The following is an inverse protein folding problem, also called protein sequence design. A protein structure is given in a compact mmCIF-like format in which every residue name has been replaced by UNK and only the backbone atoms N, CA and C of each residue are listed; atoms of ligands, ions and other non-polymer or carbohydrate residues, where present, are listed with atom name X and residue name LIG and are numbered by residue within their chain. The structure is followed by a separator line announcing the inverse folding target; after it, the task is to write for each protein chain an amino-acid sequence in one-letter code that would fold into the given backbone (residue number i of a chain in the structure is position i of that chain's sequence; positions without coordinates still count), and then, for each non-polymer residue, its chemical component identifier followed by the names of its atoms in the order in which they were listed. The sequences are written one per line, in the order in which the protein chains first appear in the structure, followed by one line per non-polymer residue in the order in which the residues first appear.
data_IF_763841674516
#
_entry.id   IF_763841674516
#
_cell.length_a   1.000
_cell.length_b   1.000
_cell.length_c   1.000
_cell.angle_alpha   90.00
_cell.angle_beta   90.00
_cell.angle_gamma   90.00
#
_symmetry.space_group_name_H-M   'P 1'
#
loop_
_entity.id
_entity.type
_entity.pdbx_description
1 polymer ?
#
# COMPACT_ATOMS: atom_id res chain seq x y z
N UNK A 1 13.93 -21.93 25.47
CA UNK A 1 13.38 -21.29 24.02
C UNK A 1 12.89 -19.78 24.62
N UNK A 2 13.67 -18.80 24.05
CA UNK A 2 12.61 -17.49 23.62
C UNK A 2 11.45 -17.20 23.10
N UNK A 3 10.32 -17.27 23.43
CA UNK A 3 9.11 -16.82 22.91
C UNK A 3 9.33 -15.27 22.28
N UNK A 4 9.78 -15.60 20.65
CA UNK A 4 9.64 -14.20 20.35
C UNK A 4 8.19 -13.85 20.54
N UNK A 5 8.43 -12.45 21.38
CA UNK A 5 7.16 -11.67 21.19
C UNK A 5 6.67 -11.09 20.05
N UNK A 6 5.47 -11.16 19.19
CA UNK A 6 5.21 -10.73 18.27
C UNK A 6 4.85 -9.02 18.01
N UNK A 7 5.76 -8.59 17.75
CA UNK A 7 6.24 -7.46 17.68
C UNK A 7 5.05 -6.78 16.51
N UNK A 8 4.39 -6.04 17.19
CA UNK A 8 3.32 -4.82 16.00
C UNK A 8 4.31 -4.87 14.88
N UNK A 9 4.01 -5.23 13.84
CA UNK A 9 4.54 -4.67 12.14
C UNK A 9 3.87 -3.52 12.30
N UNK A 10 4.71 -2.12 12.15
CA UNK A 10 4.81 -1.14 12.09
C UNK A 10 4.01 -0.72 10.47
N UNK A 11 3.06 0.23 10.67
CA UNK A 11 2.30 0.68 9.21
C UNK A 11 3.09 1.41 8.26
N UNK A 12 3.24 1.07 6.71
CA UNK A 12 4.02 2.00 6.48
C UNK A 12 4.27 3.45 6.46
N UNK A 13 2.85 4.46 6.86
CA UNK A 13 2.49 5.60 7.66
C UNK A 13 3.82 5.90 8.85
N UNK A 14 3.65 4.94 9.68
CA UNK A 14 4.72 4.73 10.79
C UNK A 14 6.28 4.68 10.30
N UNK A 15 6.24 3.41 10.07
CA UNK A 15 7.98 3.24 8.91
C UNK A 15 8.17 4.75 8.21
N UNK A 16 7.34 5.71 7.24
CA UNK A 16 7.83 6.68 6.53
C UNK A 16 7.81 7.97 7.72
N UNK A 17 7.09 8.02 8.61
CA UNK A 17 7.13 9.23 9.47
C UNK A 17 8.37 8.91 10.63
N UNK A 18 8.91 7.31 10.84
CA UNK A 18 9.78 7.51 11.61
C UNK A 18 10.99 7.21 10.97
N UNK A 19 11.40 7.15 9.96
CA UNK A 19 12.43 7.87 8.98
C UNK A 19 12.51 9.08 8.42
N UNK A 20 11.34 9.57 8.67
CA UNK A 20 11.35 11.24 8.22
C UNK A 20 11.72 11.67 9.10
N UNK A 21 11.81 11.50 10.66
CA UNK A 21 12.39 12.25 11.54
C UNK A 21 13.72 11.28 11.73
N UNK A 22 14.20 10.54 11.39
CA UNK A 22 15.58 10.06 11.32
C UNK A 22 16.55 10.52 10.29
N UNK A 23 16.02 11.30 9.19
CA UNK A 23 16.66 11.39 7.92
C UNK A 23 16.14 12.62 7.37
N UNK A 24 15.72 13.80 8.01
CA UNK A 24 15.03 14.99 7.71
C UNK A 24 15.39 15.09 6.07
N UNK A 25 16.76 15.75 6.10
CA UNK A 25 17.01 16.37 5.49
C UNK A 25 17.41 15.81 3.78
N UNK A 26 18.05 14.82 3.53
CA UNK A 26 18.33 13.94 2.43
C UNK A 26 16.64 13.51 2.12
N UNK A 27 15.86 13.23 3.15
CA UNK A 27 14.35 13.01 2.82
C UNK A 27 13.60 14.43 2.04
N UNK A 28 13.59 15.34 3.12
CA UNK A 28 13.45 16.59 1.98
C UNK A 28 14.24 17.29 1.01
N UNK A 29 15.13 16.70 0.52
CA UNK A 29 15.94 17.23 -0.61
C UNK A 29 15.40 15.83 -1.52
N UNK A 30 15.20 14.63 -1.37
CA UNK A 30 14.33 14.03 -2.33
C UNK A 30 13.39 13.92 -2.84
N UNK A 31 12.11 14.17 -1.66
CA UNK A 31 10.73 14.90 -2.11
C UNK A 31 10.78 15.90 -2.47
N UNK A 32 11.38 17.11 -2.28
CA UNK A 32 11.89 18.35 -2.66
C UNK A 32 12.33 17.99 -4.58
N UNK A 33 12.93 17.26 -4.95
CA UNK A 33 13.36 16.94 -6.19
C UNK A 33 11.95 16.51 -6.98
N UNK A 34 11.32 15.52 -6.47
CA UNK A 34 10.15 14.90 -7.25
C UNK A 34 9.26 15.79 -7.18
N UNK A 35 9.26 17.00 -6.31
CA UNK A 35 8.17 18.27 -6.57
C UNK A 35 8.78 19.13 -7.58
N UNK A 36 9.75 19.34 -7.60
CA UNK A 36 10.10 20.24 -8.77
C UNK A 36 10.11 19.61 -9.91
N UNK A 37 9.97 18.21 -10.03
CA UNK A 37 10.06 17.80 -11.84
C UNK A 37 7.98 18.01 -12.11
N UNK A 38 7.52 18.46 -11.08
CA UNK A 38 5.94 19.32 -11.55
C UNK A 38 5.19 18.10 -11.16
N UNK A 39 4.11 18.46 -11.90
CA UNK A 39 2.82 17.87 -11.75
C UNK A 39 2.67 16.69 -12.34
N UNK A 40 2.62 15.25 -11.76
CA UNK A 40 3.47 13.95 -12.22
C UNK A 40 2.78 12.63 -11.83
N UNK A 41 3.20 11.22 -12.89
CA UNK A 41 3.04 10.03 -12.04
C UNK A 41 5.07 9.32 -12.02
N UNK A 42 5.17 9.24 -11.03
CA UNK A 42 6.67 8.77 -11.18
C UNK A 42 6.31 7.41 -10.71
N UNK A 43 7.28 6.53 -11.94
CA UNK A 43 7.45 5.34 -12.06
C UNK A 43 8.07 4.87 -11.02
N UNK A 44 8.53 3.62 -10.41
CA UNK A 44 9.45 2.84 -9.89
C UNK A 44 10.48 3.09 -9.61
N UNK A 45 11.41 3.11 -11.56
CA UNK A 45 12.42 3.41 -11.84
C UNK A 45 12.71 4.94 -11.39
N UNK A 46 12.30 5.87 -11.52
CA UNK A 46 12.20 7.26 -11.35
C UNK A 46 12.65 7.48 -9.34
N UNK A 47 11.67 7.22 -8.99
CA UNK A 47 11.77 6.52 -6.77
C UNK A 47 13.13 6.41 -6.73
N UNK A 48 13.62 5.40 -7.07
CA UNK A 48 15.51 4.92 -7.12
C UNK A 48 16.33 5.57 -7.74
N UNK A 49 16.06 5.93 -8.97
CA UNK A 49 16.92 6.73 -9.70
C UNK A 49 17.41 8.36 -8.93
N UNK A 50 16.09 8.85 -8.14
CA UNK A 50 16.54 10.13 -7.73
C UNK A 50 17.05 9.63 -6.05
N UNK A 51 16.74 8.53 -5.54
CA UNK A 51 17.03 8.01 -4.40
C UNK A 51 18.59 7.68 -4.60
N UNK A 52 18.81 7.49 -5.60
CA UNK A 52 20.24 7.24 -5.88
C UNK A 52 21.19 8.13 -6.13
N UNK A 53 20.53 9.34 -7.09
CA UNK A 53 21.56 10.77 -6.88
C UNK A 53 21.60 11.15 -5.53
N UNK A 54 20.88 11.38 -4.79
CA UNK A 54 21.02 11.85 -3.39
C UNK A 54 22.06 11.16 -2.24
N UNK A 55 22.03 9.70 -2.55
CA UNK A 55 23.39 8.73 -1.83
C UNK A 55 24.01 9.02 -2.77
N UNK A 56 25.32 10.04 -2.11
CA UNK A 56 26.52 10.01 -2.75
C UNK A 56 27.34 8.47 -2.00
N UNK A 57 28.81 8.85 -2.26
CA UNK A 57 29.44 7.71 -1.88
C UNK A 57 29.38 7.91 -0.10
N UNK A 58 28.81 8.39 0.78
CA UNK A 58 29.02 8.79 2.20
C UNK A 58 28.28 7.66 2.64
N UNK A 59 29.06 7.24 3.80
CA UNK A 59 28.34 5.88 4.41
C UNK A 59 26.96 6.15 5.17
N UNK A 60 26.87 7.31 5.24
CA UNK A 60 25.67 7.35 6.05
C UNK A 60 24.64 7.35 5.32
N UNK A 61 24.69 7.72 3.94
CA UNK A 61 23.61 7.25 3.18
C UNK A 61 23.56 5.82 2.73
N UNK A 62 23.63 4.78 2.93
CA UNK A 62 24.08 3.22 2.35
C UNK A 62 22.63 2.77 3.35
N UNK A 63 23.15 3.47 4.75
CA UNK A 63 22.15 3.51 5.69
C UNK A 63 20.26 3.62 5.25
N UNK A 64 20.80 4.58 4.49
CA UNK A 64 19.16 5.15 3.86
C UNK A 64 18.65 4.04 3.11
N UNK A 65 19.29 3.78 1.98
CA UNK A 65 18.91 3.09 0.97
C UNK A 65 18.89 1.50 1.35
N UNK A 66 19.36 1.15 2.10
CA UNK A 66 19.26 -0.19 3.34
C UNK A 66 18.32 -0.10 3.88
N UNK A 67 18.11 1.03 4.42
CA UNK A 67 17.00 1.01 5.68
C UNK A 67 15.83 1.00 5.21
N UNK A 68 14.43 1.16 6.52
CA UNK A 68 13.39 0.80 6.29
C UNK A 68 12.88 1.60 5.56
N UNK A 69 13.17 2.91 4.90
CA UNK A 69 12.93 3.80 3.96
C UNK A 69 12.74 3.71 2.56
N UNK A 70 14.21 2.93 2.01
CA UNK A 70 14.57 2.26 1.30
C UNK A 70 13.55 1.41 0.85
N UNK A 71 13.48 0.69 1.72
CA UNK A 71 12.32 -0.72 1.71
C UNK A 71 11.36 -0.35 1.10
N UNK A 72 10.78 1.00 1.54
CA UNK A 72 9.67 1.50 1.22
C UNK A 72 9.46 1.71 -0.11
N UNK A 73 10.34 2.78 -0.60
CA UNK A 73 10.66 3.26 -2.14
C UNK A 73 11.04 1.92 -3.17
N UNK A 74 11.20 1.02 -2.89
CA UNK A 74 11.55 -0.35 -3.24
C UNK A 74 10.30 -0.83 -3.58
N UNK A 75 9.52 -0.83 -2.58
CA UNK A 75 7.72 -1.75 -2.56
C UNK A 75 7.01 -0.76 -3.24
N UNK A 76 7.30 0.56 -3.40
CA UNK A 76 6.54 1.66 -4.21
C UNK A 76 6.28 1.51 -5.53
N UNK A 77 4.70 1.20 -6.10
CA UNK A 77 4.89 0.54 -7.49
C UNK A 77 4.44 2.34 -8.16
N UNK A 78 4.25 3.26 -7.74
CA UNK A 78 4.14 4.77 -8.18
C UNK A 78 4.03 5.98 -7.31
N UNK A 79 4.06 6.71 -7.68
CA UNK A 79 3.93 7.87 -7.26
C UNK A 79 3.13 9.28 -7.55
N UNK A 80 2.35 9.67 -7.18
CA UNK A 80 1.33 10.61 -7.45
C UNK A 80 2.25 11.80 -7.57
N UNK A 81 2.59 13.16 -7.95
CA UNK A 81 3.23 14.48 -7.34
C UNK A 81 2.29 15.01 -7.87
N UNK A 82 1.55 15.90 -6.80
CA UNK A 82 0.48 17.22 -6.86
C UNK A 82 1.30 18.06 -5.69
N UNK A 83 2.36 19.24 -6.20
CA UNK A 83 2.69 19.82 -5.32
C UNK A 83 1.67 21.02 -4.25
N UNK A 84 2.03 20.51 -3.05
CA UNK A 84 3.14 20.19 -2.72
C UNK A 84 3.28 18.65 -2.07
N UNK A 85 2.37 17.67 -2.27
CA UNK A 85 1.59 16.40 -2.06
C UNK A 85 2.91 15.69 -2.96
N UNK A 86 3.40 14.36 -2.29
CA UNK A 86 3.73 13.61 -2.92
C UNK A 86 2.96 11.77 -2.22
N UNK A 87 2.00 11.42 -3.10
CA UNK A 87 1.06 10.24 -2.76
C UNK A 87 1.84 9.08 -3.45
N UNK A 88 2.48 8.01 -2.80
CA UNK A 88 2.81 6.59 -3.12
C UNK A 88 1.76 5.49 -3.19
N UNK A 89 1.70 5.02 -3.68
CA UNK A 89 0.67 3.37 -3.90
C UNK A 89 2.61 2.50 -3.40
N UNK A 90 2.37 1.58 -2.35
CA UNK A 90 3.00 1.45 -1.65
C UNK A 90 2.64 -0.65 -1.55
N UNK A 91 3.38 -1.17 -2.54
CA UNK A 91 3.00 -2.42 -2.47
C UNK A 91 4.06 -3.48 -1.37
N UNK A 92 4.03 -3.83 -0.31
CA UNK A 92 4.36 -4.74 0.39
C UNK A 92 4.82 -6.12 0.48
N UNK A 93 3.79 -6.71 -0.09
CA UNK A 93 3.51 -8.07 -0.49
C UNK A 93 2.24 -7.85 -1.34
N UNK A 94 2.10 -9.37 -2.52
CA UNK A 94 1.26 -9.93 -3.29
C UNK A 94 0.00 -9.78 -2.45
N UNK A 95 -1.08 -8.45 -3.23
CA UNK A 95 -2.65 -8.73 -2.94
C UNK A 95 -2.71 -7.28 -1.20
N UNK A 96 -1.30 -6.81 -0.93
CA UNK A 96 -1.52 -6.44 0.40
C UNK A 96 -1.30 -4.45 -0.33
N UNK A 97 -2.05 -3.60 0.04
CA UNK A 97 -1.69 -2.31 -0.92
C UNK A 97 -1.70 -1.01 0.56
N UNK A 98 -1.23 -0.42 0.65
CA UNK A 98 -0.95 0.63 1.30
C UNK A 98 -0.84 2.09 1.12
N UNK A 99 -1.55 3.14 0.86
CA UNK A 99 -0.76 4.52 0.46
C UNK A 99 -1.21 5.11 1.37
N UNK A 100 0.30 6.28 0.81
CA UNK A 100 0.50 7.33 2.24
C UNK A 100 0.91 8.53 1.20
N UNK A 101 0.51 9.94 1.72
CA UNK A 101 1.14 11.02 1.26
C UNK A 101 1.69 11.73 1.78
N UNK A 102 2.46 12.44 1.42
CA UNK A 102 3.46 13.08 2.57
C UNK A 102 3.38 14.25 1.43
N UNK A 103 3.00 15.60 2.66
CA UNK A 103 3.61 16.67 2.29
C UNK A 103 4.80 17.58 2.54
N UNK A 104 5.30 18.14 1.82
CA UNK A 104 6.95 18.17 1.27
C UNK A 104 7.43 19.69 2.32
N UNK A 105 6.65 20.36 2.45
CA UNK A 105 6.55 21.56 3.35
C UNK A 105 6.40 21.51 4.71
N UNK A 106 5.22 20.89 5.17
CA UNK A 106 5.12 20.52 6.58
C UNK A 106 6.02 19.44 7.19
N UNK A 107 6.51 18.57 6.27
CA UNK A 107 6.61 17.14 6.40
C UNK A 107 5.79 16.04 7.06
N UNK A 108 4.58 16.32 6.81
CA UNK A 108 3.68 15.42 7.92
C UNK A 108 3.38 14.01 6.61
N UNK A 109 2.99 12.88 7.04
CA UNK A 109 3.07 11.81 6.98
C UNK A 109 1.55 11.70 6.88
N UNK A 110 0.75 11.23 5.77
CA UNK A 110 -0.88 10.87 6.13
C UNK A 110 -1.24 9.67 5.63
N UNK A 111 -1.41 8.67 6.14
CA UNK A 111 -2.45 7.21 5.44
C UNK A 111 -3.32 7.71 4.71
N UNK A 112 -3.51 7.20 3.45
CA UNK A 112 -5.01 7.54 2.25
C UNK A 112 -5.54 5.97 2.23
N UNK A 113 -6.97 5.87 1.89
CA UNK A 113 -8.02 5.17 1.59
C UNK A 113 -7.65 5.09 0.27
N UNK A 114 -8.08 3.64 -0.31
CA UNK A 114 -7.96 3.57 -2.04
C UNK A 114 -8.55 4.74 -2.63
N UNK A 115 -9.60 5.17 -2.07
CA UNK A 115 -10.69 6.31 -2.41
C UNK A 115 -9.93 7.59 -2.74
N UNK A 116 -9.53 8.13 -1.73
CA UNK A 116 -8.46 9.05 -1.69
C UNK A 116 -7.42 9.15 -2.56
N UNK A 117 -6.49 8.27 -2.69
CA UNK A 117 -5.55 7.79 -2.83
C UNK A 117 -6.11 8.13 -4.87
N UNK A 118 -6.99 7.33 -5.48
CA UNK A 118 -7.73 7.53 -7.05
C UNK A 118 -8.02 9.28 -7.23
N UNK A 119 -8.99 9.97 -5.87
CA UNK A 119 -9.00 10.78 -6.10
C UNK A 119 -7.80 12.31 -6.55
N UNK A 120 -6.40 11.44 -6.11
CA UNK A 120 -5.47 12.26 -6.03
C UNK A 120 -4.90 12.20 -7.91
N UNK A 121 -5.49 10.61 -8.41
CA UNK A 121 -4.67 10.36 -9.93
C UNK A 121 -5.97 11.06 -10.78
N UNK A 122 -7.32 11.59 -10.18
CA UNK A 122 -7.98 12.27 -10.84
C UNK A 122 -8.17 13.73 -11.36
N UNK A 123 -7.39 13.66 -9.53
CA UNK A 123 -7.10 15.56 -9.57
C UNK A 123 -5.87 16.27 -10.35
N UNK A 124 -4.82 14.89 -10.81
CA UNK A 124 -3.36 15.08 -11.93
C UNK A 124 -4.17 15.74 -13.32
N UNK A 125 -5.06 15.04 -13.42
CA UNK A 125 -5.45 15.07 -14.92
C UNK A 125 -6.21 15.86 -15.27
N UNK A 126 -7.81 16.14 -14.54
CA UNK A 126 -8.65 17.01 -14.33
C UNK A 126 -8.98 17.97 -13.71
N UNK A 127 -7.68 18.57 -12.81
CA UNK A 127 -7.79 19.56 -11.54
C UNK A 127 -8.48 19.35 -10.34
N UNK A 128 -8.82 20.23 -9.81
CA UNK A 128 -9.76 20.29 -8.79
C UNK A 128 -11.24 20.16 -9.07
N UNK A 129 -11.93 18.74 -8.63
CA UNK A 129 -13.59 18.63 -9.17
C UNK A 129 -14.18 18.62 -7.82
N UNK A 130 -14.97 19.55 -8.10
CA UNK A 130 -15.67 19.37 -6.51
C UNK A 130 -17.28 18.97 -6.91
N UNK A 131 -17.36 17.27 -7.60
CA UNK A 131 -18.55 17.15 -7.86
C UNK A 131 -18.25 15.57 -6.78
N UNK A 132 -19.44 16.19 -5.75
CA UNK A 132 -19.73 15.42 -4.56
C UNK A 132 -20.24 13.76 -5.24
N UNK A 133 -20.82 13.67 -5.92
CA UNK A 133 -21.71 12.12 -6.37
C UNK A 133 -20.66 11.84 -7.35
N UNK A 134 -19.30 11.43 -7.50
CA UNK A 134 -19.03 10.40 -8.56
C UNK A 134 -19.14 9.17 -8.00
N UNK A 135 -19.20 8.89 -8.90
CA UNK A 135 -19.54 6.67 -9.09
C UNK A 135 -18.32 6.32 -8.82
N UNK A 136 -18.69 5.60 -7.30
CA UNK A 136 -17.51 4.90 -7.11
C UNK A 136 -17.62 2.95 -7.29
N UNK A 137 -17.35 2.41 -7.97
CA UNK A 137 -17.10 1.12 -7.94
C UNK A 137 -16.86 0.29 -6.34
N UNK A 138 -17.86 -0.31 -5.31
CA UNK A 138 -17.47 -1.36 -4.22
C UNK A 138 -17.78 -2.62 -4.48
N UNK A 139 -17.08 -3.53 -4.68
CA UNK A 139 -17.57 -4.86 -4.77
C UNK A 139 -17.38 -5.62 -3.49
N UNK A 140 -16.35 -5.28 -2.39
CA UNK A 140 -16.02 -5.73 -1.45
C UNK A 140 -17.37 -5.90 -0.61
N UNK A 141 -18.36 -5.27 -0.38
CA UNK A 141 -19.62 -5.77 0.76
C UNK A 141 -20.37 -6.89 -0.06
N UNK A 142 -20.13 -7.06 -1.53
CA UNK A 142 -20.78 -8.10 -2.34
C UNK A 142 -20.18 -9.15 -1.92
N UNK A 143 -18.72 -9.30 -1.43
CA UNK A 143 -17.97 -10.48 -1.56
C UNK A 143 -17.87 -10.60 0.11
N UNK A 144 -18.82 -9.84 1.15
CA UNK A 144 -18.44 -10.41 2.74
C UNK A 144 -18.98 -12.31 3.30
N UNK A 145 -19.63 -12.59 2.27
CA UNK A 145 -19.98 -14.34 2.88
C UNK A 145 -18.90 -14.73 2.42
N UNK A 146 -17.98 -14.58 1.37
CA UNK A 146 -17.35 -15.42 0.79
C UNK A 146 -15.87 -14.89 1.98
N UNK A 147 -15.70 -16.48 2.38
CA UNK A 147 -14.10 -16.58 3.28
C UNK A 147 -12.79 -15.95 2.18
N UNK A 148 -12.37 -14.71 2.82
CA UNK A 148 -11.05 -15.03 2.25
C UNK A 148 -9.97 -15.28 2.63
N UNK A 149 -8.62 -15.78 1.89
CA UNK A 149 -7.68 -16.08 2.39
C UNK A 149 -6.80 -15.34 2.21
N UNK A 150 -5.84 -15.27 3.34
CA UNK A 150 -4.67 -14.35 3.92
C UNK A 150 -3.16 -13.99 3.53
N UNK A 151 -2.97 -15.90 2.92
CA UNK A 151 -2.11 -16.29 2.81
C UNK A 151 -1.80 -16.06 1.30
N UNK A 152 -0.35 -15.61 1.02
CA UNK A 152 -0.36 -15.54 -0.48
C UNK A 152 -0.28 -16.42 -0.78
N UNK A 153 -0.14 -17.61 -0.50
CA UNK A 153 0.47 -18.74 -1.00
C UNK A 153 -0.76 -19.57 -1.37
N UNK A 154 -2.12 -19.13 -1.13
CA UNK A 154 -3.55 -19.75 -1.20
C UNK A 154 -3.82 -18.39 -2.68
N UNK A 155 -3.24 -17.45 -3.14
CA UNK A 155 -3.29 -17.22 -4.37
C UNK A 155 -3.36 -18.35 -5.54
N UNK A 156 -4.37 -17.82 -6.56
CA UNK A 156 -4.11 -19.41 -7.24
C UNK A 156 -5.37 -20.48 -7.09
N UNK A 157 -5.05 -20.84 -5.49
CA UNK A 157 -5.56 -21.97 -4.98
C UNK A 157 -6.98 -21.94 -4.37
N UNK A 158 -8.13 -21.23 -5.15
CA UNK A 158 -9.38 -21.16 -4.63
C UNK A 158 -10.38 -21.80 -4.31
N UNK A 159 -9.75 -23.12 -4.99
CA UNK A 159 -10.72 -24.22 -5.19
C UNK A 159 -10.88 -25.71 -3.81
N UNK A 160 -9.19 -25.42 -3.40
CA UNK A 160 -8.95 -25.95 -2.51
C UNK A 160 -9.05 -25.50 -1.39
N UNK A 161 -9.16 -23.95 -0.90
CA UNK A 161 -9.76 -23.28 0.40
C UNK A 161 -10.90 -23.44 0.03
N UNK A 162 -11.85 -23.15 -0.83
CA UNK A 162 -13.45 -23.65 -0.53
C UNK A 162 -13.84 -24.70 -0.27
N UNK A 163 -13.16 -25.76 -1.03
CA UNK A 163 -12.68 -27.28 -0.50
C UNK A 163 -13.02 -27.42 0.75
N UNK A 164 -12.39 -26.94 1.73
CA UNK A 164 -12.06 -26.93 3.18
C UNK A 164 -12.51 -26.16 3.81
N UNK A 165 -13.26 -24.62 3.21
CA UNK A 165 -13.94 -24.48 4.00
C UNK A 165 -15.59 -24.90 4.06
N UNK A 166 -16.43 -26.07 2.57
CA UNK A 166 -17.51 -26.14 3.12
C UNK A 166 -17.07 -27.31 3.53
N UNK A 167 -16.09 -28.54 3.60
CA UNK A 167 -16.14 -29.39 4.29
C UNK A 167 -16.39 -29.23 5.36
N UNK A 168 -15.71 -28.11 6.46
CA UNK A 168 -16.19 -27.45 7.72
C UNK A 168 -17.44 -27.29 7.75
N UNK A 169 -18.00 -26.72 7.08
CA UNK A 169 -19.55 -25.88 7.67
C UNK A 169 -20.67 -27.31 6.98
N UNK A 170 -20.32 -28.76 5.98
CA UNK A 170 -21.20 -29.36 6.38
C UNK A 170 -20.97 -30.59 7.44
N UNK A 171 -19.66 -30.03 8.69
CA UNK A 171 -19.68 -31.02 9.56
C UNK A 171 -20.13 -30.29 10.54
N UNK A 172 -20.61 -29.28 10.52
CA UNK A 172 -21.00 -28.17 11.87
C UNK A 172 -22.91 -28.39 12.10
N UNK A 173 -23.06 -28.58 11.27
CA UNK A 173 -24.44 -28.46 11.04
C UNK A 173 -25.49 -29.58 9.97
N UNK A 174 -26.65 -30.26 10.20
CA UNK A 174 -26.90 -31.22 9.65
C UNK A 174 -27.74 -30.83 8.36
N UNK A 175 -28.47 -29.45 8.85
CA UNK A 175 -29.02 -28.83 7.57
C UNK A 175 -27.90 -28.34 6.45
N UNK A 176 -27.01 -28.34 6.42
CA UNK A 176 -25.97 -28.03 5.66
C UNK A 176 -25.35 -29.44 4.63
N UNK A 177 -26.18 -30.31 4.59
CA UNK A 177 -26.19 -31.17 3.76
C UNK A 177 -27.76 -31.14 2.66
N UNK A 178 -28.40 -30.88 3.03
CA UNK A 178 -29.79 -30.26 2.43
C UNK A 178 -29.46 -30.12 0.55
N UNK A 179 -29.03 -29.29 0.20
CA UNK A 179 -28.54 -28.64 -0.66
C UNK A 179 -28.11 -29.73 -1.25
N UNK A 180 -26.53 -30.14 -0.86
CA UNK A 180 -26.14 -31.61 -1.26
C UNK A 180 -26.97 -32.58 -1.91
N UNK A 181 -27.89 -32.97 -1.47
CA UNK A 181 -28.96 -33.92 -1.16
C UNK A 181 -29.77 -33.51 -2.64
N UNK A 182 -30.12 -31.83 -2.65
CA UNK A 182 -30.95 -31.27 -4.16
C UNK A 182 -30.28 -31.37 -4.98
N UNK A 183 -29.08 -31.39 -4.82
CA UNK A 183 -28.46 -31.23 -6.29
C UNK A 183 -27.93 -32.67 -7.08
N UNK A 184 -27.99 -33.74 -6.08
CA UNK A 184 -28.09 -35.04 -6.91
C UNK A 184 -29.53 -35.99 -7.29
#
# INVERSE_FOLDING_TARGET
MQTAKLARIPSMRERVEDTLSAHRNELVSLLSRYVEQGKGILQPHHLIDELDKIVGDDEANLTLIDGPFGDVLKSAQEAIVLPPFVAMAIRPRPGVWEYVRVNVYELSVEQLSVAEYLRFKEELVDGQSNDQYVLELDFEPFNATFPRPTRTSSIGNGVQFLNRHLSSIMFRNRDCFEPLLDFL
#
